data_IF_968791941890
#
_entry.id   IF_968791941890
#
_cell.length_a   1.000
_cell.length_b   1.000
_cell.length_c   1.000
_cell.angle_alpha   90.00
_cell.angle_beta   90.00
_cell.angle_gamma   90.00
#
_symmetry.space_group_name_H-M   'P 1'
#
loop_
_entity.id
_entity.type
_entity.pdbx_description
1 polymer ?
2 water ?
#
# COMPACT_ATOMS: atom_id res chain seq x y z
N UNK A 1 20.84 -9.52 -4.39
CA UNK A 1 19.63 -8.69 -4.63
C UNK A 1 18.52 -9.51 -5.27
N UNK A 2 17.28 -9.11 -5.02
CA UNK A 2 16.13 -9.79 -5.59
C UNK A 2 16.21 -9.65 -7.11
N UNK A 3 15.87 -10.71 -7.84
CA UNK A 3 15.89 -10.66 -9.29
C UNK A 3 14.53 -10.15 -9.77
N UNK A 4 13.60 -10.07 -8.83
CA UNK A 4 12.26 -9.59 -9.11
C UNK A 4 11.65 -9.22 -7.77
N UNK A 5 10.67 -8.32 -7.76
CA UNK A 5 10.06 -7.92 -6.50
C UNK A 5 9.28 -9.04 -5.84
N UNK A 6 9.10 -8.94 -4.53
CA UNK A 6 8.34 -9.93 -3.79
C UNK A 6 6.89 -9.76 -4.25
N UNK A 7 6.11 -10.84 -4.18
CA UNK A 7 4.71 -10.81 -4.61
C UNK A 7 3.79 -11.00 -3.42
N UNK A 8 2.90 -10.04 -3.21
CA UNK A 8 1.95 -10.10 -2.11
C UNK A 8 0.53 -9.87 -2.58
N UNK A 9 -0.42 -10.33 -1.78
CA UNK A 9 -1.82 -10.13 -2.06
C UNK A 9 -2.30 -9.34 -0.86
N UNK A 10 -3.11 -8.32 -1.10
CA UNK A 10 -3.60 -7.49 -0.02
C UNK A 10 -5.10 -7.29 -0.03
N UNK A 11 -5.66 -7.23 1.17
CA UNK A 11 -7.08 -6.98 1.35
C UNK A 11 -7.18 -6.34 2.73
N UNK A 12 -8.15 -5.47 2.95
CA UNK A 12 -8.25 -4.86 4.26
C UNK A 12 -8.81 -5.86 5.26
N UNK A 13 -8.92 -5.45 6.52
CA UNK A 13 -9.41 -6.36 7.56
C UNK A 13 -10.86 -6.77 7.37
N UNK A 14 -11.57 -6.08 6.49
CA UNK A 14 -12.96 -6.40 6.19
C UNK A 14 -12.98 -7.36 4.99
N UNK A 15 -11.79 -7.83 4.63
CA UNK A 15 -11.59 -8.76 3.52
C UNK A 15 -11.81 -8.19 2.13
N UNK A 16 -11.78 -6.87 2.00
CA UNK A 16 -11.96 -6.25 0.69
C UNK A 16 -10.62 -6.28 -0.04
N UNK A 17 -10.57 -7.08 -1.10
CA UNK A 17 -9.36 -7.24 -1.89
C UNK A 17 -9.03 -6.03 -2.75
N UNK A 18 -7.75 -5.66 -2.77
CA UNK A 18 -7.32 -4.51 -3.56
C UNK A 18 -7.16 -4.88 -5.03
N UNK A 19 -7.76 -4.08 -5.90
CA UNK A 19 -7.67 -4.31 -7.34
C UNK A 19 -7.46 -2.98 -8.06
N UNK A 20 -7.05 -3.06 -9.32
CA UNK A 20 -6.76 -1.86 -10.08
C UNK A 20 -7.83 -1.50 -11.11
N UNK A 21 -8.18 -0.22 -11.16
CA UNK A 21 -9.16 0.29 -12.12
C UNK A 21 -8.89 1.76 -12.43
N UNK A 22 -8.77 2.07 -13.71
CA UNK A 22 -8.50 3.43 -14.16
C UNK A 22 -7.33 4.07 -13.43
N UNK A 23 -6.25 3.31 -13.31
CA UNK A 23 -5.03 3.78 -12.67
C UNK A 23 -5.14 4.09 -11.18
N UNK A 24 -6.09 3.44 -10.52
CA UNK A 24 -6.31 3.62 -9.08
C UNK A 24 -6.47 2.26 -8.42
N UNK A 25 -5.96 2.14 -7.20
CA UNK A 25 -6.10 0.91 -6.45
C UNK A 25 -7.41 1.07 -5.66
N UNK A 26 -8.33 0.12 -5.82
CA UNK A 26 -9.62 0.17 -5.13
C UNK A 26 -9.77 -1.06 -4.25
N UNK A 27 -10.61 -0.98 -3.22
CA UNK A 27 -10.85 -2.11 -2.33
C UNK A 27 -12.25 -2.59 -2.66
N UNK A 28 -12.34 -3.75 -3.29
CA UNK A 28 -13.64 -4.25 -3.70
C UNK A 28 -14.47 -5.06 -2.72
N UNK A 29 -15.76 -5.09 -3.00
CA UNK A 29 -16.68 -5.86 -2.19
C UNK A 29 -16.77 -7.25 -2.79
N UNK A 30 -17.67 -8.07 -2.27
CA UNK A 30 -17.83 -9.42 -2.77
C UNK A 30 -18.27 -9.44 -4.24
N UNK A 31 -19.07 -8.46 -4.64
CA UNK A 31 -19.53 -8.41 -6.02
C UNK A 31 -18.39 -8.10 -7.00
N UNK A 32 -17.57 -7.11 -6.67
CA UNK A 32 -16.45 -6.74 -7.54
C UNK A 32 -15.48 -7.91 -7.68
N UNK A 33 -15.31 -8.64 -6.59
CA UNK A 33 -14.43 -9.79 -6.53
C UNK A 33 -14.75 -10.83 -7.62
N UNK A 34 -16.00 -10.87 -8.06
CA UNK A 34 -16.42 -11.82 -9.09
C UNK A 34 -16.19 -11.33 -10.51
N UNK A 35 -15.80 -10.07 -10.64
CA UNK A 35 -15.56 -9.46 -11.95
C UNK A 35 -14.08 -9.27 -12.23
N UNK A 36 -13.36 -8.71 -11.26
CA UNK A 36 -11.93 -8.46 -11.43
C UNK A 36 -11.09 -9.25 -10.44
N UNK A 37 -9.86 -9.55 -10.85
CA UNK A 37 -8.94 -10.30 -10.01
C UNK A 37 -8.16 -9.33 -9.12
N UNK A 38 -7.87 -9.76 -7.89
CA UNK A 38 -7.11 -8.91 -6.99
C UNK A 38 -5.75 -8.64 -7.61
N UNK A 39 -5.22 -7.45 -7.39
CA UNK A 39 -3.93 -7.08 -7.95
C UNK A 39 -2.77 -7.69 -7.18
N UNK A 40 -1.80 -8.25 -7.90
CA UNK A 40 -0.63 -8.80 -7.25
C UNK A 40 0.19 -7.57 -6.93
N UNK A 41 0.48 -7.38 -5.64
CA UNK A 41 1.24 -6.22 -5.20
C UNK A 41 2.73 -6.54 -5.14
N UNK A 42 3.53 -5.77 -5.86
CA UNK A 42 4.98 -5.95 -5.84
C UNK A 42 5.48 -5.26 -4.58
N UNK A 43 6.42 -5.90 -3.90
CA UNK A 43 6.96 -5.34 -2.67
C UNK A 43 8.47 -5.51 -2.59
N UNK A 44 9.15 -4.46 -2.16
CA UNK A 44 10.59 -4.51 -1.94
C UNK A 44 10.88 -3.71 -0.69
N UNK A 45 11.91 -4.12 0.06
CA UNK A 45 12.24 -3.35 1.26
C UNK A 45 12.96 -2.09 0.78
N UNK A 46 12.87 -1.00 1.54
CA UNK A 46 13.61 0.21 1.18
C UNK A 46 14.83 0.18 2.10
N UNK A 47 15.94 -0.30 1.55
CA UNK A 47 17.18 -0.45 2.31
C UNK A 47 17.89 0.83 2.72
N UNK A 48 17.34 1.98 2.32
CA UNK A 48 17.94 3.26 2.67
C UNK A 48 17.44 3.75 4.01
N UNK A 49 16.35 3.16 4.50
CA UNK A 49 15.77 3.59 5.77
C UNK A 49 16.00 2.59 6.90
N UNK A 50 15.65 3.00 8.12
CA UNK A 50 15.83 2.19 9.32
C UNK A 50 15.04 0.88 9.24
N UNK A 51 15.76 -0.24 9.20
CA UNK A 51 15.13 -1.56 9.11
C UNK A 51 14.15 -1.85 10.24
N UNK A 52 14.40 -1.29 11.42
CA UNK A 52 13.53 -1.54 12.56
C UNK A 52 12.12 -0.98 12.35
N UNK A 53 11.97 -0.10 11.35
CA UNK A 53 10.68 0.50 11.04
C UNK A 53 9.95 -0.24 9.91
N UNK A 54 10.55 -1.33 9.45
CA UNK A 54 9.97 -2.15 8.38
C UNK A 54 9.56 -1.34 7.14
N UNK A 55 10.51 -0.61 6.54
CA UNK A 55 10.21 0.19 5.35
C UNK A 55 10.00 -0.65 4.09
N UNK A 56 8.90 -0.39 3.38
CA UNK A 56 8.60 -1.11 2.16
C UNK A 56 8.10 -0.17 1.08
N UNK A 57 8.28 -0.58 -0.17
CA UNK A 57 7.80 0.16 -1.32
C UNK A 57 6.80 -0.80 -1.97
N UNK A 58 5.62 -0.29 -2.30
CA UNK A 58 4.55 -1.09 -2.89
C UNK A 58 4.29 -0.71 -4.34
N UNK A 59 4.10 -1.71 -5.19
CA UNK A 59 3.85 -1.44 -6.60
C UNK A 59 2.77 -2.34 -7.20
N UNK A 60 2.38 -2.03 -8.43
CA UNK A 60 1.36 -2.79 -9.14
C UNK A 60 1.77 -3.03 -10.59
N UNK A 61 0.94 -3.78 -11.32
CA UNK A 61 1.19 -4.08 -12.73
C UNK A 61 2.58 -4.63 -12.98
N UNK A 62 2.92 -5.71 -12.27
CA UNK A 62 4.22 -6.33 -12.42
C UNK A 62 5.34 -5.43 -11.93
N UNK A 63 4.98 -4.46 -11.10
CA UNK A 63 5.97 -3.54 -10.57
C UNK A 63 6.28 -2.38 -11.50
N UNK A 64 5.47 -2.19 -12.54
CA UNK A 64 5.71 -1.10 -13.49
C UNK A 64 5.31 0.27 -12.93
N UNK A 65 4.50 0.28 -11.87
CA UNK A 65 4.11 1.52 -11.21
C UNK A 65 4.18 1.32 -9.71
N UNK A 66 4.50 2.39 -8.98
CA UNK A 66 4.60 2.31 -7.53
C UNK A 66 3.75 3.36 -6.84
N UNK A 67 3.27 3.02 -5.64
CA UNK A 67 2.47 3.95 -4.86
C UNK A 67 3.36 5.03 -4.27
N UNK A 68 2.92 6.28 -4.38
CA UNK A 68 3.66 7.42 -3.87
C UNK A 68 2.73 8.35 -3.10
N UNK A 69 3.28 9.10 -2.15
CA UNK A 69 2.50 10.04 -1.37
C UNK A 69 2.77 11.46 -1.87
N UNK A 70 3.65 11.57 -2.86
CA UNK A 70 3.98 12.87 -3.43
C UNK A 70 5.00 13.68 -2.64
N UNK A 71 5.19 14.93 -3.04
CA UNK A 71 6.14 15.80 -2.37
C UNK A 71 5.58 17.16 -1.98
N UNK A 72 4.25 17.29 -1.99
CA UNK A 72 3.62 18.55 -1.60
C UNK A 72 3.62 18.64 -0.08
N UNK A 73 3.16 19.76 0.46
CA UNK A 73 3.14 19.92 1.91
C UNK A 73 2.17 18.92 2.53
N UNK A 74 1.20 18.48 1.73
CA UNK A 74 0.21 17.52 2.19
C UNK A 74 0.33 16.23 1.40
N UNK A 75 -0.04 15.08 2.00
CA UNK A 75 0.03 13.77 1.34
C UNK A 75 -1.08 13.52 0.32
N UNK A 76 -0.72 12.95 -0.82
CA UNK A 76 -1.67 12.62 -1.88
C UNK A 76 -1.24 11.27 -2.44
N UNK A 77 -2.03 10.23 -2.19
CA UNK A 77 -1.70 8.89 -2.68
C UNK A 77 -1.93 8.79 -4.18
N UNK A 78 -0.90 8.38 -4.91
CA UNK A 78 -0.99 8.26 -6.36
C UNK A 78 0.01 7.25 -6.91
N UNK A 79 -0.36 6.60 -8.01
CA UNK A 79 0.53 5.64 -8.65
C UNK A 79 1.43 6.42 -9.60
N UNK A 80 2.73 6.14 -9.54
CA UNK A 80 3.69 6.82 -10.40
C UNK A 80 4.34 5.81 -11.35
N UNK A 81 4.56 6.21 -12.62
CA UNK A 81 5.16 5.40 -13.68
C UNK A 81 6.65 5.10 -13.52
N UNK A 82 7.02 4.50 -12.39
CA UNK A 82 8.41 4.14 -12.16
C UNK A 82 8.43 2.68 -11.75
N UNK A 83 9.38 1.92 -12.29
CA UNK A 83 9.47 0.51 -11.96
C UNK A 83 9.99 0.33 -10.54
N UNK A 84 9.36 -0.57 -9.79
CA UNK A 84 9.76 -0.82 -8.41
C UNK A 84 11.21 -1.29 -8.31
N UNK A 85 11.69 -1.98 -9.34
CA UNK A 85 13.06 -2.46 -9.31
C UNK A 85 14.05 -1.31 -9.50
N UNK A 86 13.62 -0.24 -10.16
CA UNK A 86 14.48 0.92 -10.34
C UNK A 86 14.66 1.57 -8.97
N UNK A 87 13.57 1.65 -8.20
CA UNK A 87 13.63 2.23 -6.87
C UNK A 87 14.44 1.33 -5.94
N UNK A 88 14.24 0.02 -6.08
CA UNK A 88 14.94 -0.96 -5.25
C UNK A 88 16.46 -0.92 -5.45
N UNK A 89 16.90 -0.85 -6.70
CA UNK A 89 18.33 -0.84 -7.00
C UNK A 89 18.99 0.53 -6.91
N UNK A 90 18.19 1.59 -7.02
CA UNK A 90 18.73 2.93 -6.99
C UNK A 90 19.27 3.44 -5.67
N UNK A 91 20.43 4.09 -5.72
CA UNK A 91 21.05 4.66 -4.54
C UNK A 91 20.39 6.02 -4.33
N UNK A 92 19.10 5.98 -4.03
CA UNK A 92 18.28 7.17 -3.81
C UNK A 92 17.33 6.80 -2.67
N UNK A 93 17.12 7.72 -1.73
CA UNK A 93 16.25 7.46 -0.58
C UNK A 93 14.81 7.07 -0.92
N UNK A 94 14.20 7.78 -1.86
CA UNK A 94 12.82 7.51 -2.28
C UNK A 94 11.84 7.39 -1.11
N UNK A 95 11.94 8.31 -0.16
CA UNK A 95 11.07 8.28 1.01
C UNK A 95 9.58 8.42 0.69
N UNK A 96 9.24 9.23 -0.31
CA UNK A 96 7.83 9.45 -0.67
C UNK A 96 7.15 8.19 -1.22
N UNK A 97 7.95 7.20 -1.62
CA UNK A 97 7.43 5.94 -2.15
C UNK A 97 7.45 4.87 -1.07
N UNK A 98 7.77 5.27 0.15
CA UNK A 98 7.90 4.30 1.23
C UNK A 98 6.88 4.34 2.36
N UNK A 99 6.54 3.15 2.85
CA UNK A 99 5.62 3.02 3.98
C UNK A 99 6.30 2.19 5.05
N UNK A 100 6.00 2.50 6.30
CA UNK A 100 6.55 1.76 7.43
C UNK A 100 5.48 0.77 7.85
N UNK A 101 5.80 -0.52 7.74
CA UNK A 101 4.86 -1.57 8.11
C UNK A 101 4.87 -1.84 9.60
N UNK A 102 3.68 -1.92 10.19
CA UNK A 102 3.55 -2.25 11.59
C UNK A 102 2.82 -3.58 11.59
N UNK A 103 3.55 -4.65 11.90
CA UNK A 103 3.00 -6.00 11.93
C UNK A 103 2.28 -6.22 13.25
N UNK A 104 0.96 -6.35 13.19
CA UNK A 104 0.17 -6.55 14.39
C UNK A 104 -0.34 -7.99 14.51
N UNK A 105 0.33 -8.90 13.80
CA UNK A 105 -0.07 -10.29 13.85
C UNK A 105 -0.74 -10.75 12.57
N UNK A 106 -2.07 -10.85 12.60
CA UNK A 106 -2.82 -11.28 11.43
C UNK A 106 -2.88 -10.20 10.36
N UNK A 107 -2.77 -8.94 10.78
CA UNK A 107 -2.83 -7.81 9.86
C UNK A 107 -1.71 -6.81 10.11
N UNK A 108 -1.52 -5.91 9.16
CA UNK A 108 -0.49 -4.88 9.25
C UNK A 108 -1.05 -3.52 8.83
N UNK A 109 -0.45 -2.46 9.36
CA UNK A 109 -0.84 -1.11 8.97
C UNK A 109 0.39 -0.57 8.23
N UNK A 110 0.19 0.47 7.43
CA UNK A 110 1.28 1.05 6.64
C UNK A 110 1.28 2.57 6.76
N UNK A 111 2.30 3.10 7.43
CA UNK A 111 2.41 4.53 7.65
C UNK A 111 3.35 5.19 6.65
N UNK A 112 2.92 6.31 6.09
CA UNK A 112 3.75 7.03 5.14
C UNK A 112 5.05 7.45 5.82
N UNK A 113 6.18 7.15 5.18
CA UNK A 113 7.47 7.52 5.74
C UNK A 113 7.71 9.02 5.55
N UNK A 114 7.22 9.56 4.44
CA UNK A 114 7.39 10.98 4.13
C UNK A 114 6.41 11.89 4.87
N UNK A 115 5.25 11.35 5.24
CA UNK A 115 4.26 12.13 5.97
C UNK A 115 3.81 11.39 7.23
N UNK A 116 4.58 11.54 8.32
CA UNK A 116 4.30 10.91 9.61
C UNK A 116 2.86 11.08 10.08
N UNK A 117 2.27 10.00 10.56
CA UNK A 117 0.90 10.06 11.04
C UNK A 117 -0.16 9.76 10.01
N UNK A 118 0.23 9.62 8.74
CA UNK A 118 -0.72 9.30 7.68
C UNK A 118 -0.57 7.83 7.33
N UNK A 119 -1.71 7.13 7.29
CA UNK A 119 -1.72 5.70 7.01
C UNK A 119 -2.55 5.28 5.81
N UNK A 120 -2.10 4.23 5.13
CA UNK A 120 -2.85 3.69 4.00
C UNK A 120 -4.18 3.22 4.58
N UNK A 121 -5.26 3.46 3.86
CA UNK A 121 -6.57 3.04 4.36
C UNK A 121 -7.57 2.79 3.25
N UNK A 122 -8.66 2.12 3.62
CA UNK A 122 -9.74 1.84 2.69
C UNK A 122 -11.02 2.36 3.34
N UNK A 123 -12.04 2.55 2.52
CA UNK A 123 -13.33 3.00 3.01
C UNK A 123 -14.11 1.78 3.46
N UNK A 124 -15.11 1.98 4.34
CA UNK A 124 -15.93 0.86 4.82
C UNK A 124 -16.81 0.45 3.64
N UNK A 125 -16.97 1.38 2.70
CA UNK A 125 -17.75 1.17 1.49
C UNK A 125 -16.92 0.39 0.48
N UNK A 126 -17.59 -0.37 -0.37
CA UNK A 126 -16.90 -1.15 -1.38
C UNK A 126 -16.59 -0.32 -2.62
N UNK A 127 -15.56 -0.74 -3.34
CA UNK A 127 -15.15 -0.11 -4.58
C UNK A 127 -14.81 1.37 -4.53
N UNK A 128 -14.12 1.77 -3.47
CA UNK A 128 -13.67 3.14 -3.33
C UNK A 128 -12.15 3.06 -3.39
N UNK A 129 -11.49 4.17 -3.72
CA UNK A 129 -10.03 4.14 -3.79
C UNK A 129 -9.34 3.97 -2.44
N UNK A 130 -8.14 3.41 -2.48
CA UNK A 130 -7.34 3.28 -1.28
C UNK A 130 -6.83 4.71 -1.12
N UNK A 131 -6.72 5.19 0.11
CA UNK A 131 -6.23 6.55 0.33
C UNK A 131 -5.37 6.62 1.57
N UNK A 132 -5.16 7.83 2.07
CA UNK A 132 -4.36 8.05 3.27
C UNK A 132 -5.21 8.76 4.32
N UNK A 133 -4.97 8.44 5.58
CA UNK A 133 -5.74 9.04 6.67
C UNK A 133 -4.95 9.12 7.97
N UNK A 134 -5.35 10.05 8.82
CA UNK A 134 -4.73 10.18 10.13
C UNK A 134 -5.65 9.34 11.01
N UNK A 135 -5.13 8.81 12.11
CA UNK A 135 -5.91 7.96 13.00
C UNK A 135 -6.72 8.73 14.04
N UNK A 136 -8.05 8.56 14.04
CA UNK A 136 -8.94 9.24 14.98
C UNK A 136 -8.71 8.72 16.40
N UNK A 137 -9.02 9.56 17.39
CA UNK A 137 -8.85 9.17 18.79
C UNK A 137 -9.82 8.06 19.16
N UNK A 138 -11.06 8.18 18.70
CA UNK A 138 -12.09 7.18 19.00
C UNK A 138 -12.51 6.39 17.76
N UNK A 139 -12.55 5.06 17.87
CA UNK A 139 -12.93 4.17 16.76
C UNK A 139 -14.41 4.31 16.38
N UNK A 140 -14.73 3.90 15.15
CA UNK A 140 -16.10 3.96 14.65
C UNK A 140 -16.26 2.93 13.54
N UNK A 141 -17.48 2.45 13.34
CA UNK A 141 -17.74 1.45 12.32
C UNK A 141 -17.70 2.00 10.90
N UNK A 142 -17.95 3.30 10.75
CA UNK A 142 -17.93 3.92 9.43
C UNK A 142 -16.63 4.68 9.19
N UNK A 143 -15.63 4.42 10.02
CA UNK A 143 -14.33 5.08 9.89
C UNK A 143 -13.46 4.31 8.91
N UNK A 144 -12.41 4.96 8.38
CA UNK A 144 -11.52 4.28 7.43
C UNK A 144 -10.86 3.08 8.09
N UNK A 145 -10.53 2.08 7.28
CA UNK A 145 -9.88 0.86 7.75
C UNK A 145 -8.39 0.97 7.45
N UNK A 146 -7.56 0.82 8.47
CA UNK A 146 -6.11 0.94 8.30
C UNK A 146 -5.33 -0.36 8.53
N UNK A 147 -6.06 -1.46 8.69
CA UNK A 147 -5.44 -2.77 8.92
C UNK A 147 -5.61 -3.62 7.66
N UNK A 148 -4.54 -4.29 7.24
CA UNK A 148 -4.58 -5.12 6.03
C UNK A 148 -3.98 -6.50 6.20
N UNK A 149 -4.54 -7.46 5.49
CA UNK A 149 -3.97 -8.79 5.46
C UNK A 149 -2.92 -8.60 4.38
N UNK A 150 -1.67 -8.86 4.73
CA UNK A 150 -0.52 -8.69 3.85
C UNK A 150 0.10 -10.07 3.71
N UNK A 151 -0.29 -10.80 2.66
CA UNK A 151 0.18 -12.16 2.45
C UNK A 151 0.93 -12.42 1.15
N UNK A 152 2.09 -13.05 1.25
CA UNK A 152 2.91 -13.37 0.09
C UNK A 152 2.18 -14.34 -0.84
N UNK A 153 2.26 -14.10 -2.15
CA UNK A 153 1.60 -14.96 -3.13
C UNK A 153 2.21 -16.36 -3.05
N UNK A 154 1.39 -17.38 -3.25
CA UNK A 154 1.87 -18.75 -3.20
C UNK A 154 2.55 -19.14 -4.50
#
# INVERSE_FOLDING_TARGET
>A
VLSGALCFRMKDSALKVLYLHNNQLLAGGLHAEKVIKGEEISVVPNRALDASLSPVILGVQGGSQCLSCGTEKGPILKLEPVNIMELYLGAKESKSFTFYRRDMGLTSSFESAAYPGWFLCTSPEADQPVRLTQIPEDPAWDAPITDFYFQQCD
#
